data_IF_783889662978
#
_entry.id   IF_783889662978
#
_cell.length_a   1.000
_cell.length_b   1.000
_cell.length_c   1.000
_cell.angle_alpha   90.00
_cell.angle_beta   90.00
_cell.angle_gamma   90.00
#
_symmetry.space_group_name_H-M   'P 1'
#
loop_
_entity.id
_entity.type
_entity.pdbx_description
1 polymer ?
#
# COMPACT_ATOMS: atom_id res chain seq x y z
N UNK A 1 4.68 0.41 -31.14
CA UNK A 1 5.77 0.24 -30.18
C UNK A 1 6.43 -0.52 -29.89
N UNK A 2 7.66 -0.35 -30.10
CA UNK A 2 8.80 -1.10 -29.74
C UNK A 2 9.18 -1.77 -28.29
N UNK A 3 8.66 -2.75 -27.82
CA UNK A 3 9.19 -3.24 -27.09
C UNK A 3 10.68 -3.78 -26.85
N UNK A 4 11.71 -2.78 -25.79
CA UNK A 4 12.91 -3.15 -25.93
C UNK A 4 12.80 -4.56 -24.88
N UNK A 5 13.85 -5.17 -25.84
CA UNK A 5 13.91 -6.76 -24.97
C UNK A 5 15.00 -6.63 -24.61
N UNK A 6 14.81 -6.09 -22.83
CA UNK A 6 15.69 -6.17 -22.49
C UNK A 6 16.95 -7.33 -21.98
N UNK A 7 18.47 -6.97 -21.86
CA UNK A 7 19.00 -8.05 -22.47
C UNK A 7 19.56 -8.70 -21.13
N UNK A 8 19.14 -10.34 -21.48
CA UNK A 8 19.12 -11.79 -20.72
C UNK A 8 20.06 -10.89 -19.22
N UNK A 9 19.18 -10.97 -18.41
CA UNK A 9 19.72 -10.83 -16.90
C UNK A 9 20.20 -12.30 -16.45
N UNK A 10 21.24 -13.01 -16.60
CA UNK A 10 21.37 -13.98 -15.52
C UNK A 10 21.23 -13.97 -14.53
N UNK A 11 19.94 -14.43 -14.26
CA UNK A 11 19.38 -14.33 -12.92
C UNK A 11 19.89 -15.53 -12.20
N UNK A 12 20.17 -15.53 -10.76
CA UNK A 12 21.22 -17.10 -10.34
C UNK A 12 19.61 -17.33 -9.58
N UNK A 13 18.40 -17.48 -9.84
CA UNK A 13 16.76 -17.87 -9.36
C UNK A 13 16.33 -18.80 -10.54
N UNK A 14 15.86 -19.77 -9.81
CA UNK A 14 15.43 -20.85 -10.97
C UNK A 14 14.45 -20.10 -11.11
N UNK A 15 13.27 -20.04 -12.53
CA UNK A 15 12.21 -19.89 -13.56
C UNK A 15 10.78 -20.83 -12.45
N UNK A 16 11.29 -21.62 -11.79
CA UNK A 16 10.32 -22.71 -11.44
C UNK A 16 9.94 -21.00 -9.83
N UNK A 17 11.03 -21.04 -9.02
CA UNK A 17 10.86 -19.65 -7.97
C UNK A 17 9.88 -18.83 -8.35
N UNK A 18 10.09 -18.44 -9.65
CA UNK A 18 9.82 -16.95 -9.98
C UNK A 18 8.15 -17.07 -10.43
N UNK A 19 7.34 -18.22 -10.96
CA UNK A 19 6.40 -19.13 -10.83
C UNK A 19 5.35 -19.17 -9.78
N UNK A 20 6.16 -19.70 -8.63
CA UNK A 20 5.53 -19.74 -7.32
C UNK A 20 5.57 -18.20 -6.57
N UNK A 21 6.05 -16.95 -6.97
CA UNK A 21 6.02 -16.08 -6.84
C UNK A 21 5.13 -15.59 -7.27
N UNK A 22 4.59 -15.72 -8.77
CA UNK A 22 3.61 -15.21 -9.71
C UNK A 22 2.80 -15.69 -9.48
N UNK A 23 2.35 -16.62 -9.05
CA UNK A 23 0.80 -17.66 -8.61
C UNK A 23 -0.05 -16.59 -7.45
N UNK A 24 0.62 -16.94 -6.73
CA UNK A 24 -0.34 -16.25 -5.47
C UNK A 24 -0.53 -14.50 -5.66
N UNK A 25 0.71 -14.04 -6.43
CA UNK A 25 0.20 -12.28 -6.77
C UNK A 25 -1.20 -12.22 -7.73
N UNK A 26 -0.97 -13.44 -8.57
CA UNK A 26 -2.67 -13.43 -9.34
C UNK A 26 -3.83 -13.55 -8.83
N UNK A 27 -3.72 -14.25 -7.57
CA UNK A 27 -4.70 -14.34 -6.91
C UNK A 27 -5.09 -13.11 -6.09
N UNK A 28 -4.10 -12.74 -5.60
CA UNK A 28 -4.43 -11.53 -4.43
C UNK A 28 -3.33 -9.98 -4.81
N UNK A 29 -4.40 -9.45 -5.97
CA UNK A 29 -3.73 -8.67 -6.33
C UNK A 29 -3.52 -6.98 -5.13
N UNK A 30 -4.26 -7.04 -4.21
CA UNK A 30 -3.80 -6.12 -3.50
C UNK A 30 -2.67 -6.34 -2.52
N UNK A 31 -2.25 -7.64 -2.40
CA UNK A 31 -1.02 -8.14 -1.76
C UNK A 31 0.57 -7.32 -1.54
N UNK A 32 1.43 -6.18 -1.12
CA UNK A 32 2.58 -6.04 -1.40
C UNK A 32 3.34 -7.48 -1.20
N UNK A 33 4.92 -7.33 -1.40
CA UNK A 33 5.68 -8.02 -1.00
C UNK A 33 6.01 -8.99 0.10
N UNK A 34 5.55 -8.20 1.01
CA UNK A 34 5.71 -8.54 2.64
C UNK A 34 4.36 -9.50 2.59
N UNK A 35 3.11 -9.33 2.32
CA UNK A 35 2.47 -10.16 2.32
C UNK A 35 2.70 -11.75 1.30
N UNK A 36 3.27 -11.10 0.41
CA UNK A 36 3.58 -12.69 -0.43
C UNK A 36 4.81 -13.59 0.40
N UNK A 37 5.61 -12.60 0.28
CA UNK A 37 6.93 -13.34 1.54
C UNK A 37 6.01 -14.23 2.40
N UNK A 38 5.39 -13.50 3.51
CA UNK A 38 4.90 -14.11 4.74
C UNK A 38 4.23 -15.33 4.28
N UNK A 39 3.10 -15.79 2.92
CA UNK A 39 2.46 -16.28 2.72
C UNK A 39 3.28 -17.81 1.93
N UNK A 40 4.64 -17.10 1.09
CA UNK A 40 5.54 -18.58 0.57
C UNK A 40 6.30 -18.94 2.10
N UNK A 41 6.85 -18.04 3.06
CA UNK A 41 6.98 -18.83 4.26
C UNK A 41 6.21 -20.01 5.20
N UNK A 42 4.84 -19.70 5.11
CA UNK A 42 3.64 -20.54 5.43
C UNK A 42 3.57 -21.72 4.82
N UNK A 43 4.18 -21.86 3.04
CA UNK A 43 4.29 -23.27 2.30
C UNK A 43 5.20 -23.35 2.48
N UNK A 44 6.33 -23.26 2.83
CA UNK A 44 7.48 -23.70 3.00
C UNK A 44 9.06 -23.29 2.36
N UNK A 45 8.43 -22.34 1.42
CA UNK A 45 9.73 -21.67 0.92
C UNK A 45 10.61 -20.65 1.53
N UNK A 46 11.55 -20.89 1.60
CA UNK A 46 11.79 -19.77 2.16
C UNK A 46 13.34 -19.78 1.21
N UNK A 47 12.42 -17.55 0.96
CA UNK A 47 13.51 -16.52 0.21
C UNK A 47 13.33 -15.74 1.02
N UNK A 48 14.96 -14.75 0.46
CA UNK A 48 14.94 -13.50 1.25
C UNK A 48 13.58 -12.09 0.97
N UNK A 49 13.04 -11.35 1.78
CA UNK A 49 12.43 -10.81 1.19
C UNK A 49 12.91 -10.05 0.41
N UNK A 50 13.88 -9.32 0.17
CA UNK A 50 14.65 -8.74 -0.92
C UNK A 50 14.40 -9.39 -2.62
N UNK A 51 14.24 -10.30 -2.71
CA UNK A 51 14.35 -11.59 -3.89
C UNK A 51 12.70 -11.35 -4.28
N UNK A 52 11.88 -11.85 -3.29
CA UNK A 52 10.27 -11.12 -3.69
C UNK A 52 10.38 -10.00 -4.66
N UNK A 53 10.87 -9.00 -3.33
CA UNK A 53 10.26 -7.73 -3.99
C UNK A 53 11.17 -7.29 -5.39
N UNK A 54 12.20 -7.77 -5.86
CA UNK A 54 13.01 -7.68 -6.64
C UNK A 54 12.30 -8.52 -7.98
N UNK A 55 11.59 -9.55 -7.93
CA UNK A 55 11.12 -10.38 -8.73
C UNK A 55 9.34 -9.26 -9.18
N UNK A 56 9.23 -9.17 -8.18
CA UNK A 56 7.39 -8.50 -8.11
C UNK A 56 7.63 -6.98 -8.92
N UNK A 57 8.71 -6.59 -8.66
CA UNK A 57 8.76 -5.03 -9.30
C UNK A 57 9.43 -5.29 -10.75
N UNK A 58 10.70 -6.32 -11.08
CA UNK A 58 10.31 -6.35 -12.51
C UNK A 58 9.30 -6.97 -13.26
N UNK A 59 8.21 -7.40 -12.54
CA UNK A 59 7.37 -7.70 -13.38
C UNK A 59 6.02 -6.93 -13.59
N UNK A 60 6.57 -5.77 -12.98
CA UNK A 60 5.27 -5.12 -12.44
C UNK A 60 4.05 -5.19 -12.03
N UNK A 61 4.71 -6.12 -10.85
CA UNK A 61 3.41 -6.57 -9.96
C UNK A 61 3.30 -5.80 -8.54
N UNK A 62 3.65 -4.64 -8.38
CA UNK A 62 3.93 -4.05 -7.30
C UNK A 62 2.76 -2.55 -7.40
N UNK A 63 2.01 -2.99 -6.55
CA UNK A 63 1.00 -1.73 -6.87
C UNK A 63 1.34 -0.11 -6.33
N UNK A 64 1.42 0.60 -7.50
CA UNK A 64 1.98 2.36 -6.83
C UNK A 64 1.39 2.70 -5.30
N UNK A 65 2.25 3.62 -4.84
CA UNK A 65 2.12 3.73 -3.10
C UNK A 65 1.02 4.06 -3.49
N UNK A 66 0.14 4.26 -2.48
CA UNK A 66 -1.19 4.91 -2.31
C UNK A 66 -1.01 6.15 -1.30
N UNK A 67 -1.01 7.25 -2.12
CA UNK A 67 -0.70 8.55 -1.43
C UNK A 67 -2.26 8.92 -1.07
N UNK A 68 -2.25 8.86 0.34
CA UNK A 68 -3.16 9.61 0.89
C UNK A 68 -3.87 10.56 0.57
N UNK A 69 -4.99 10.82 0.57
CA UNK A 69 -5.84 12.56 -0.62
C UNK A 69 -5.60 13.18 0.76
N UNK A 70 -5.10 14.39 0.66
CA UNK A 70 -4.86 15.27 1.29
C UNK A 70 -6.32 15.84 1.69
N UNK A 71 -6.70 16.20 3.08
CA UNK A 71 -7.78 16.65 3.23
C UNK A 71 -8.23 18.31 2.30
N UNK A 72 -8.71 17.83 1.31
CA UNK A 72 -9.34 19.33 1.03
C UNK A 72 -9.62 20.77 1.64
N UNK A 73 -8.95 21.73 2.01
CA UNK A 73 -9.20 22.80 2.74
C UNK A 73 -10.31 23.18 2.07
N UNK A 74 -11.48 23.36 2.38
CA UNK A 74 -12.93 23.75 2.23
C UNK A 74 -12.84 25.05 2.97
N UNK A 75 -12.84 26.02 1.59
CA UNK A 75 -12.88 27.27 1.85
C UNK A 75 -13.89 27.90 2.73
N UNK A 76 -13.24 27.68 4.03
CA UNK A 76 -14.20 28.26 5.54
C UNK A 76 -15.04 29.49 4.63
N UNK A 77 -16.60 29.19 5.14
CA UNK A 77 -17.34 29.69 5.21
C UNK A 77 -16.97 31.79 5.55
N UNK A 78 -17.21 32.40 5.72
CA UNK A 78 -17.21 33.95 5.78
C UNK A 78 -18.37 34.50 5.87
N UNK A 79 -18.98 34.64 7.34
CA UNK A 79 -20.27 35.83 7.12
C UNK A 79 -20.13 37.50 6.90
N UNK A 80 -20.29 37.71 6.56
CA UNK A 80 -20.74 39.13 6.12
C UNK A 80 -21.29 40.00 7.08
N UNK A 81 -22.37 39.50 7.65
CA UNK A 81 -23.21 40.34 8.96
C UNK A 81 -22.93 39.38 10.02
N UNK A 82 -23.54 39.91 11.03
CA UNK A 82 -23.38 38.84 12.26
C UNK A 82 -24.61 38.00 12.25
N UNK A 83 -24.61 37.34 12.66
CA UNK A 83 -25.63 35.56 12.82
C UNK A 83 -25.79 34.73 11.72
N UNK A 84 -25.23 34.83 10.36
CA UNK A 84 -25.13 34.70 9.39
C UNK A 84 -24.45 33.03 9.39
N UNK A 85 -23.57 32.92 10.48
CA UNK A 85 -22.63 31.68 10.13
C UNK A 85 -22.86 31.25 11.93
N UNK A 86 -23.42 30.11 12.61
CA UNK A 86 -23.20 29.85 13.85
C UNK A 86 -21.89 29.21 13.73
N UNK A 87 -20.73 28.82 14.55
CA UNK A 87 -19.91 28.12 14.90
C UNK A 87 -19.88 27.67 16.16
N UNK A 88 -20.41 26.16 16.08
CA UNK A 88 -20.06 25.77 18.33
C UNK A 88 -18.69 25.08 18.15
N UNK A 89 -18.29 25.07 19.42
CA UNK A 89 -17.39 23.78 19.50
C UNK A 89 -17.54 23.39 20.70
N UNK A 90 -17.25 22.00 20.77
CA UNK A 90 -17.45 21.32 22.05
C UNK A 90 -16.04 20.80 22.52
N UNK A 91 -15.48 21.45 24.00
CA UNK A 91 -14.74 21.00 24.56
C UNK A 91 -14.86 19.69 25.58
N UNK A 92 -14.25 19.15 24.93
CA UNK A 92 -14.32 17.93 26.46
C UNK A 92 -13.71 18.39 27.43
N UNK A 93 -14.09 18.13 28.65
CA UNK A 93 -12.83 18.77 30.10
C UNK A 93 -13.01 17.16 30.80
N UNK A 94 -11.79 16.38 30.91
CA UNK A 94 -11.25 15.33 31.65
C UNK A 94 -11.70 15.05 33.01
N UNK A 95 -12.63 14.07 33.14
CA UNK A 95 -13.12 13.93 34.92
C UNK A 95 -12.42 12.84 35.37
N UNK A 96 -11.69 12.70 36.07
CA UNK A 96 -11.16 11.70 36.72
C UNK A 96 -11.79 10.86 36.63
N UNK A 97 -13.30 10.51 37.07
CA UNK A 97 -14.31 9.54 36.61
C UNK A 97 -14.33 9.17 35.26
N UNK A 98 -13.10 8.09 34.62
CA UNK A 98 -13.08 7.76 33.21
C UNK A 98 -14.67 7.86 32.42
N UNK A 99 -14.68 7.59 31.43
CA UNK A 99 -16.12 6.99 30.44
C UNK A 99 -15.89 5.35 31.01
N UNK A 100 -16.85 4.88 31.60
CA UNK A 100 -17.59 3.31 32.01
C UNK A 100 -18.29 3.21 31.06
#
# INVERSE_FOLDING_TARGET
>A
MKIKKDKRRITRIDSSIVNEIMEPCKERITYGYNRIWALLRNSGINIAKKTVYKIMRNNNLTLPMHDHKNRKELKLLRADKPEMLIETDITYIPTNNGMT
#
